data_IF_734077354520
#
_entry.id   IF_734077354520
#
_cell.length_a   1.000
_cell.length_b   1.000
_cell.length_c   1.000
_cell.angle_alpha   90.00
_cell.angle_beta   90.00
_cell.angle_gamma   90.00
#
_symmetry.space_group_name_H-M   'P 1'
#
loop_
_entity.id
_entity.type
_entity.pdbx_description
1 polymer ?
#
# COMPACT_ATOMS: atom_id res chain seq x y z
N UNK A 1 10.53 36.06 -12.36
CA UNK A 1 9.68 36.31 -11.55
C UNK A 1 9.32 34.45 -11.23
N UNK A 2 9.70 33.72 -9.58
CA UNK A 2 8.92 32.81 -9.84
C UNK A 2 7.78 32.50 -9.51
N UNK A 3 7.27 31.64 -10.63
CA UNK A 3 5.66 31.25 -10.49
C UNK A 3 5.39 30.44 -8.45
N UNK A 4 4.31 30.93 -8.59
CA UNK A 4 3.74 30.24 -7.47
C UNK A 4 3.30 28.70 -7.63
N UNK A 5 3.81 28.07 -6.83
CA UNK A 5 3.36 26.30 -6.84
C UNK A 5 2.36 26.45 -5.94
N UNK A 6 1.25 26.05 -6.55
CA UNK A 6 -0.50 25.96 -5.94
C UNK A 6 -0.03 24.46 -4.50
N UNK A 7 -0.11 24.79 -3.41
CA UNK A 7 0.37 23.70 -2.58
C UNK A 7 -1.23 23.32 -2.32
N UNK A 8 -1.24 22.28 -2.93
CA UNK A 8 -2.00 20.96 -2.80
C UNK A 8 -2.69 20.83 -0.66
N UNK A 9 -3.38 20.79 -0.67
CA UNK A 9 -4.18 21.21 0.64
C UNK A 9 -4.45 19.36 0.94
N UNK A 10 -3.39 18.75 2.09
CA UNK A 10 -3.34 17.46 2.51
C UNK A 10 -4.69 17.31 2.94
N UNK A 11 -4.96 16.19 2.49
CA UNK A 11 -6.43 15.32 3.03
C UNK A 11 -6.46 15.36 4.21
N UNK A 12 -5.41 15.29 5.38
CA UNK A 12 -5.44 15.48 6.90
C UNK A 12 -5.53 16.93 7.55
N UNK A 13 -5.72 18.14 6.88
CA UNK A 13 -5.45 19.58 7.07
C UNK A 13 -6.88 20.15 7.95
N UNK A 14 -7.31 19.13 8.31
CA UNK A 14 -8.83 19.18 9.40
C UNK A 14 -8.49 18.73 10.40
N UNK A 15 -8.56 19.59 11.66
CA UNK A 15 -8.34 19.31 13.18
C UNK A 15 -7.53 19.13 14.09
N UNK A 16 -7.16 19.99 14.92
CA UNK A 16 -8.09 20.72 16.05
C UNK A 16 -7.35 21.79 16.78
N UNK A 17 -7.60 22.71 17.18
CA UNK A 17 -7.32 23.68 17.95
C UNK A 17 -7.15 23.40 19.71
N UNK A 18 -6.50 23.00 19.52
CA UNK A 18 -6.35 22.38 21.39
C UNK A 18 -5.30 23.30 22.16
N UNK A 19 -5.80 24.22 22.97
CA UNK A 19 -5.10 25.22 23.81
C UNK A 19 -4.22 24.75 24.67
N UNK A 20 -3.07 24.46 24.55
CA UNK A 20 -1.66 23.73 25.32
C UNK A 20 -1.48 24.71 26.64
N UNK A 21 -1.20 23.74 27.20
CA UNK A 21 -0.28 23.87 28.63
C UNK A 21 1.58 23.53 28.40
N UNK A 22 2.20 24.80 29.13
CA UNK A 22 3.70 24.56 28.35
C UNK A 22 4.32 23.62 29.20
N UNK A 23 4.37 22.24 29.32
CA UNK A 23 4.70 21.64 29.71
C UNK A 23 5.23 20.02 28.98
N UNK A 24 4.15 19.97 27.88
CA UNK A 24 4.30 18.99 26.82
C UNK A 24 4.69 19.34 25.28
N UNK A 25 6.43 18.74 25.28
CA UNK A 25 6.51 18.71 23.48
C UNK A 25 5.10 18.79 22.34
N UNK A 26 4.87 19.39 21.76
CA UNK A 26 4.13 19.21 20.45
C UNK A 26 4.41 17.95 20.14
N UNK A 27 3.86 16.88 19.51
CA UNK A 27 4.32 15.61 18.88
C UNK A 27 3.79 16.48 17.75
N UNK A 28 5.19 16.24 17.18
CA UNK A 28 4.55 17.10 15.28
C UNK A 28 4.16 15.86 14.77
N UNK A 29 2.82 16.31 14.20
CA UNK A 29 1.86 15.15 14.01
C UNK A 29 2.51 14.63 11.84
N UNK A 30 3.67 15.16 11.56
CA UNK A 30 4.52 14.64 10.62
C UNK A 30 5.40 13.91 10.97
N UNK A 31 5.77 13.42 12.34
CA UNK A 31 6.77 12.09 12.35
C UNK A 31 5.69 10.49 12.62
N UNK A 32 4.49 10.71 12.78
CA UNK A 32 3.91 9.18 12.54
C UNK A 32 3.91 9.27 10.99
N UNK A 33 3.71 9.94 9.76
CA UNK A 33 3.56 9.70 8.79
C UNK A 33 4.75 9.35 8.16
N UNK A 34 6.03 9.73 8.83
CA UNK A 34 7.21 9.03 8.00
C UNK A 34 7.52 7.30 8.58
N UNK A 35 7.58 7.76 9.39
CA UNK A 35 7.34 6.27 10.18
C UNK A 35 6.19 5.08 9.33
N UNK A 36 5.34 5.21 9.08
CA UNK A 36 4.67 4.65 8.10
C UNK A 36 5.16 4.51 6.94
N UNK A 37 5.15 5.50 6.27
CA UNK A 37 5.29 5.37 5.09
C UNK A 37 7.12 4.37 4.83
N UNK A 38 7.71 4.40 5.81
CA UNK A 38 9.04 3.66 5.91
C UNK A 38 8.38 1.77 5.83
N UNK A 39 7.58 1.48 6.87
CA UNK A 39 7.22 0.41 7.31
C UNK A 39 5.93 -0.50 5.65
N UNK A 40 5.59 0.68 5.16
CA UNK A 40 4.96 0.29 4.12
C UNK A 40 5.97 -0.04 2.97
N UNK A 41 6.91 1.00 2.79
CA UNK A 41 8.00 0.83 1.75
C UNK A 41 8.34 -0.58 2.01
N UNK A 42 9.33 -0.70 3.09
CA UNK A 42 9.62 -2.19 4.09
C UNK A 42 9.01 -2.90 3.17
N UNK A 43 7.71 -3.21 3.66
CA UNK A 43 6.96 -4.32 3.38
C UNK A 43 6.56 -4.51 2.01
N UNK A 44 6.51 -3.67 1.22
CA UNK A 44 6.22 -3.76 -0.02
C UNK A 44 7.69 -4.18 -0.86
N UNK A 45 8.81 -3.78 -0.86
CA UNK A 45 9.96 -3.90 -1.03
C UNK A 45 9.80 -5.77 -0.84
N UNK A 46 10.30 -5.93 0.53
CA UNK A 46 9.70 -7.48 1.03
C UNK A 46 8.69 -8.56 0.24
N UNK A 47 8.00 -7.67 -0.28
CA UNK A 47 7.15 -8.52 -1.45
C UNK A 47 7.42 -8.60 -2.68
N UNK A 48 7.89 -7.32 -3.46
CA UNK A 48 8.46 -7.60 -4.58
C UNK A 48 9.85 -8.19 -5.05
N UNK A 49 10.57 -8.07 -3.79
CA UNK A 49 11.55 -9.47 -3.87
C UNK A 49 11.10 -10.68 -3.73
N UNK A 50 10.25 -11.02 -2.82
CA UNK A 50 9.59 -12.16 -2.40
C UNK A 50 9.24 -12.66 -3.96
N UNK A 51 8.42 -12.15 -4.58
CA UNK A 51 8.31 -12.27 -6.11
C UNK A 51 8.71 -12.19 -7.09
N UNK A 52 9.76 -11.37 -7.28
CA UNK A 52 10.76 -11.60 -8.44
C UNK A 52 11.55 -11.32 -8.18
N UNK A 53 12.17 -12.01 -7.19
CA UNK A 53 13.63 -12.23 -6.32
C UNK A 53 15.04 -11.05 -6.85
N UNK A 54 14.53 -10.00 -7.11
CA UNK A 54 15.14 -8.77 -7.14
C UNK A 54 14.87 -7.55 -6.26
N UNK A 55 15.97 -7.08 -5.90
CA UNK A 55 16.00 -6.18 -4.26
C UNK A 55 15.10 -4.88 -5.21
N UNK A 56 14.33 -4.25 -5.16
CA UNK A 56 13.73 -3.09 -5.82
C UNK A 56 14.43 -1.93 -4.55
N UNK A 57 15.24 -1.70 -5.17
CA UNK A 57 16.30 0.13 -4.02
C UNK A 57 15.63 1.02 -4.41
N UNK A 58 15.01 1.12 -5.87
CA UNK A 58 14.76 2.68 -6.23
C UNK A 58 13.42 3.21 -5.47
N UNK A 59 13.61 4.51 -5.74
CA UNK A 59 12.53 5.32 -4.64
C UNK A 59 11.06 5.43 -5.58
N UNK A 60 10.34 4.31 -4.84
CA UNK A 60 8.93 4.14 -5.37
C UNK A 60 8.24 5.73 -5.85
N UNK A 61 7.60 5.66 -7.11
CA UNK A 61 6.24 6.76 -7.83
C UNK A 61 5.80 7.62 -6.90
N UNK A 62 4.91 6.88 -5.66
CA UNK A 62 4.48 7.06 -5.16
C UNK A 62 4.31 6.00 -4.09
N UNK A 63 4.32 6.19 -2.37
CA UNK A 63 3.80 5.64 -1.17
C UNK A 63 2.55 6.14 -0.88
N UNK A 64 1.66 5.11 -0.62
CA UNK A 64 0.50 5.64 0.10
C UNK A 64 -0.45 5.00 1.49
N UNK A 65 -0.95 5.09 2.06
CA UNK A 65 -1.65 4.81 3.56
C UNK A 65 -2.84 5.28 3.78
N UNK A 66 -3.83 4.67 3.80
CA UNK A 66 -4.82 5.25 4.43
C UNK A 66 -5.84 4.19 5.30
N UNK A 67 -6.76 4.42 6.46
CA UNK A 67 -7.78 3.79 6.88
C UNK A 67 -8.85 3.69 6.20
N UNK A 68 -9.31 2.20 5.96
CA UNK A 68 -10.45 1.61 4.98
C UNK A 68 -11.47 2.41 5.20
N UNK A 69 -11.92 2.66 6.31
CA UNK A 69 -12.86 3.47 6.96
C UNK A 69 -12.63 5.00 5.93
N UNK A 70 -11.85 5.47 5.86
CA UNK A 70 -11.72 6.95 5.49
C UNK A 70 -11.99 6.81 3.71
N UNK A 71 -12.40 6.10 3.20
CA UNK A 71 -12.53 5.60 1.48
C UNK A 71 -14.22 6.02 1.35
N UNK A 72 -14.29 5.80 -0.02
CA UNK A 72 -15.65 6.27 -0.18
C UNK A 72 -15.37 4.44 -0.76
N UNK A 73 -16.78 3.77 -1.16
CA UNK A 73 -17.06 2.68 -1.42
C UNK A 73 -16.77 2.55 -2.92
N UNK A 74 -16.53 3.50 -3.66
CA UNK A 74 -15.52 3.11 -5.26
C UNK A 74 -14.75 3.50 -4.80
N UNK A 75 -14.04 3.97 -4.09
CA UNK A 75 -12.25 4.12 -4.04
C UNK A 75 -11.85 2.72 -3.13
N UNK A 76 -12.72 2.43 -2.26
CA UNK A 76 -12.15 0.94 -1.88
C UNK A 76 -12.67 -0.18 -3.02
N UNK A 77 -13.56 -0.03 -3.43
CA UNK A 77 -13.83 -1.03 -4.72
C UNK A 77 -12.42 -0.83 -5.77
N UNK A 78 -12.04 -0.17 -6.21
CA UNK A 78 -10.70 0.50 -6.74
C UNK A 78 -9.66 -0.20 -6.55
N UNK A 79 -9.44 -0.09 -5.02
CA UNK A 79 -8.46 -0.22 -4.25
C UNK A 79 -8.83 -1.85 -3.71
N UNK A 80 -9.43 -2.37 -3.59
CA UNK A 80 -9.63 -3.95 -3.65
C UNK A 80 -9.91 -4.78 -5.57
N UNK A 81 -10.10 -4.00 -6.42
CA UNK A 81 -10.67 -4.61 -7.30
C UNK A 81 -9.28 -4.40 -8.47
N UNK A 82 -8.10 -5.03 -7.93
CA UNK A 82 -7.60 -5.81 -9.10
C UNK A 82 -8.11 -6.12 -10.12
N UNK A 83 -8.46 -5.67 -11.35
CA UNK A 83 -8.85 -6.43 -12.19
C UNK A 83 -10.74 -6.72 -12.02
N UNK A 84 -11.16 -5.80 -11.91
CA UNK A 84 -12.77 -5.78 -11.77
C UNK A 84 -13.62 -5.94 -13.56
N UNK A 85 -12.74 -6.88 -14.25
CA UNK A 85 -12.90 -6.81 -15.78
C UNK A 85 -12.22 -8.41 -16.11
N UNK A 86 -12.39 -9.34 -16.09
CA UNK A 86 -12.70 -10.60 -16.88
C UNK A 86 -11.11 -11.03 -17.23
N UNK A 87 -9.96 -10.59 -16.77
CA UNK A 87 -8.55 -10.85 -17.11
C UNK A 87 -7.44 -11.99 -16.38
N UNK A 88 -7.85 -13.41 -16.43
CA UNK A 88 -7.30 -14.15 -15.89
C UNK A 88 -6.29 -13.92 -14.24
N UNK A 89 -6.74 -14.39 -13.38
CA UNK A 89 -6.40 -14.52 -11.84
C UNK A 89 -4.66 -14.50 -12.30
N UNK A 90 -3.72 -14.23 -11.95
CA UNK A 90 -2.46 -13.73 -12.58
C UNK A 90 -1.55 -15.11 -12.44
N UNK A 91 -1.32 -15.55 -13.47
CA UNK A 91 -1.24 -17.16 -13.35
C UNK A 91 0.16 -16.89 -13.33
N UNK A 92 1.21 -17.06 -12.27
CA UNK A 92 2.33 -17.16 -11.86
C UNK A 92 3.75 -17.28 -13.43
N UNK A 93 4.32 -16.69 -13.54
CA UNK A 93 5.21 -17.45 -14.45
C UNK A 93 5.39 -18.64 -13.68
N UNK A 94 5.84 -19.38 -14.71
CA UNK A 94 6.33 -20.62 -14.29
C UNK A 94 7.94 -20.83 -13.48
N UNK A 95 8.23 -20.82 -12.21
CA UNK A 95 9.22 -20.40 -11.60
C UNK A 95 9.02 -19.61 -10.51
N UNK A 96 8.46 -18.80 -10.65
CA UNK A 96 7.87 -17.60 -9.66
C UNK A 96 7.09 -18.66 -8.22
N UNK A 97 7.65 -17.91 -7.24
CA UNK A 97 7.30 -18.78 -5.70
C UNK A 97 6.12 -18.75 -5.46
N UNK A 98 4.90 -18.06 -6.04
CA UNK A 98 3.59 -17.57 -5.99
C UNK A 98 3.27 -18.83 -6.59
N UNK A 99 3.70 -19.88 -7.98
CA UNK A 99 3.19 -20.72 -8.20
C UNK A 99 3.58 -22.27 -7.34
N UNK A 100 4.32 -21.99 -6.30
CA UNK A 100 4.78 -22.61 -5.30
C UNK A 100 3.61 -22.55 -3.99
N UNK A 101 2.94 -21.27 -4.08
CA UNK A 101 2.00 -20.69 -3.09
C UNK A 101 0.75 -21.65 -3.56
N UNK A 102 0.06 -22.00 -4.70
CA UNK A 102 -1.24 -21.91 -5.20
C UNK A 102 -0.43 -24.05 -5.26
N UNK A 103 0.72 -24.75 -5.05
CA UNK A 103 1.42 -25.95 -5.08
C UNK A 103 0.98 -26.17 -3.37
N UNK A 104 1.74 -25.14 -2.52
CA UNK A 104 1.54 -25.36 -1.20
C UNK A 104 0.05 -24.89 -0.31
N UNK A 105 -0.70 -24.71 -0.73
CA UNK A 105 -2.40 -24.16 -0.27
C UNK A 105 -2.31 -22.47 0.45
N UNK A 106 -1.48 -22.02 0.29
CA UNK A 106 -1.74 -20.34 1.14
C UNK A 106 -3.08 -19.86 0.17
N UNK A 107 -3.80 -19.30 1.23
CA UNK A 107 -5.52 -19.32 0.80
C UNK A 107 -4.77 -17.72 -0.35
N UNK A 108 -6.04 -17.81 -1.59
CA UNK A 108 -6.14 -16.86 -2.16
C UNK A 108 -7.99 -15.95 -2.27
N UNK A 109 -7.94 -14.92 -2.37
CA UNK A 109 -9.37 -14.24 -2.35
C UNK A 109 -9.07 -13.27 -3.80
N UNK A 110 -9.59 -14.28 -4.99
CA UNK A 110 -9.19 -13.58 -5.99
C UNK A 110 -7.34 -13.03 -6.12
N UNK A 111 -6.96 -11.75 -6.68
CA UNK A 111 -5.42 -11.25 -6.70
C UNK A 111 -5.07 -10.91 -5.26
N UNK A 112 -5.68 -11.51 -4.22
CA UNK A 112 -4.92 -11.22 -2.71
C UNK A 112 -4.28 -12.73 -2.46
N UNK A 113 -2.95 -12.77 -2.01
CA UNK A 113 -2.60 -13.58 -1.05
C UNK A 113 -2.27 -13.45 -0.01
N UNK A 114 -3.67 -14.02 1.13
CA UNK A 114 -4.27 -13.94 2.33
C UNK A 114 -2.76 -14.95 3.27
N UNK A 115 -2.05 -13.67 4.00
CA UNK A 115 -1.17 -14.08 4.67
C UNK A 115 -1.37 -14.96 6.13
N UNK A 116 -2.65 -14.07 7.09
CA UNK A 116 -2.83 -14.16 7.75
C UNK A 116 -4.36 -13.82 7.88
N UNK A 117 -5.16 -14.71 7.46
CA UNK A 117 -6.60 -14.13 7.57
C UNK A 117 -7.15 -12.85 8.85
N UNK A 118 -8.21 -12.03 8.54
CA UNK A 118 -8.35 -10.95 9.01
C UNK A 118 -6.92 -9.83 9.49
N UNK A 119 -5.64 -10.02 8.98
CA UNK A 119 -4.66 -9.58 9.76
C UNK A 119 -3.75 -8.89 8.57
N UNK A 120 -3.72 -9.78 7.96
CA UNK A 120 -2.47 -9.42 6.72
C UNK A 120 -3.06 -10.35 5.43
N UNK A 121 -3.08 -9.20 4.52
CA UNK A 121 -3.07 -9.75 3.02
C UNK A 121 -2.68 -8.71 1.90
N UNK A 122 -1.47 -9.18 0.64
CA UNK A 122 -1.34 -8.25 -0.11
C UNK A 122 -1.74 -8.78 -1.74
N UNK A 123 -1.14 -7.96 -2.52
CA UNK A 123 -1.47 -8.27 -3.73
C UNK A 123 -0.71 -7.31 -4.48
N UNK A 124 -0.15 -8.32 -5.73
CA UNK A 124 1.41 -7.39 -6.29
C UNK A 124 0.99 -7.69 -7.91
N UNK A 125 0.89 -6.47 -8.79
CA UNK A 125 0.51 -6.15 -10.14
C UNK A 125 1.68 -5.21 -10.81
N UNK A 126 1.84 -5.81 -11.94
CA UNK A 126 2.87 -5.75 -13.08
C UNK A 126 2.46 -4.63 -14.62
N UNK A 127 1.17 -4.28 -14.42
CA UNK A 127 0.61 -4.46 -15.58
C UNK A 127 0.95 -3.22 -16.04
N UNK A 128 1.03 -1.73 -14.92
CA UNK A 128 1.58 -0.61 -15.38
C UNK A 128 2.57 0.10 -14.27
N UNK A 129 3.21 -1.06 -14.53
CA UNK A 129 4.67 -0.69 -13.79
C UNK A 129 4.28 -1.77 -12.57
N UNK A 130 5.01 -1.91 -11.21
CA UNK A 130 5.47 -2.42 -10.05
C UNK A 130 4.33 -1.94 -8.99
N UNK A 131 3.18 -2.43 -8.86
CA UNK A 131 2.39 -2.02 -7.62
C UNK A 131 1.79 -3.07 -6.56
N UNK A 132 2.24 -2.67 -5.49
CA UNK A 132 1.78 -3.29 -4.23
C UNK A 132 1.09 -3.23 -3.35
N UNK A 133 -0.06 -3.58 -2.98
CA UNK A 133 -1.26 -3.28 -1.98
C UNK A 133 -1.16 -4.54 -1.05
N UNK A 134 -1.74 -3.54 -0.01
CA UNK A 134 -1.73 -4.58 1.33
C UNK A 134 -2.74 -4.01 1.91
N UNK A 135 -3.37 -4.95 3.05
CA UNK A 135 -4.33 -4.27 4.05
C UNK A 135 -3.82 -5.33 5.21
N UNK A 136 -3.58 -3.95 6.17
CA UNK A 136 -3.66 -4.86 7.86
C UNK A 136 -4.57 -4.23 8.66
N UNK A 137 -4.19 -5.70 9.80
CA UNK A 137 -6.16 -5.54 10.57
C UNK A 137 -7.25 -5.06 9.85
N UNK A 138 -7.55 -5.68 8.77
CA UNK A 138 -8.77 -5.26 7.80
C UNK A 138 -9.03 -3.20 7.76
N UNK A 139 -8.23 -2.94 8.23
CA UNK A 139 -8.34 -1.33 8.61
C UNK A 139 -7.42 -0.74 8.32
N UNK A 140 -5.75 -0.88 7.76
CA UNK A 140 -5.02 0.09 7.29
C UNK A 140 -4.83 -0.29 5.56
N UNK A 141 -5.87 0.51 4.54
CA UNK A 141 -5.10 0.41 3.34
C UNK A 141 -3.45 0.86 2.63
N UNK A 142 -2.58 0.30 2.27
CA UNK A 142 -1.27 0.63 1.75
C UNK A 142 -1.10 0.27 0.65
N UNK A 143 -0.86 0.92 -0.33
CA UNK A 143 0.13 1.17 -1.90
C UNK A 143 1.35 1.49 -1.84
N UNK A 144 2.47 0.88 -2.88
CA UNK A 144 3.27 1.06 -3.51
C UNK A 144 3.39 1.19 -4.53
N UNK A 145 4.21 1.64 -5.52
CA UNK A 145 4.13 2.01 -6.83
C UNK A 145 5.54 2.44 -7.52
N UNK A 146 6.26 1.96 -8.19
CA UNK A 146 7.21 1.63 -8.82
C UNK A 146 7.01 2.36 -10.37
N UNK A 147 8.03 2.91 -11.13
CA UNK A 147 7.99 2.71 -12.64
C UNK A 147 8.40 1.47 -12.80
N UNK A 148 8.06 1.26 -14.09
CA UNK A 148 8.44 0.08 -15.26
C UNK A 148 10.41 -0.10 -15.65
#
# INVERSE_FOLDING_TARGET
TPRSASLSQSPWDKSVRGKGNPGHQPICATEPMERIDRVVLKNARGHAYFEYGEPRMEAPLRVWARPLESMSESERAEFEGLRAAGGLAAWPEVGSRMTTRIATGLDMDGDWVVVQDGTYRYAVDDAEGLRVRSIVWEYLATEVHWES
#
